data_IF_159439103218
#
_entry.id   IF_159439103218
#
_cell.length_a   1.000
_cell.length_b   1.000
_cell.length_c   1.000
_cell.angle_alpha   90.00
_cell.angle_beta   90.00
_cell.angle_gamma   90.00
#
_symmetry.space_group_name_H-M   'P 1'
#
loop_
_entity.id
_entity.type
_entity.pdbx_description
1 polymer ?
#
# COMPACT_ATOMS: atom_id res chain seq x y z
N UNK A 1 6.31 -3.68 3.73
CA UNK A 1 5.08 -4.89 3.69
C UNK A 1 3.98 -4.54 2.93
N UNK A 2 3.10 -5.21 2.71
CA UNK A 2 1.63 -5.52 1.96
C UNK A 2 0.41 -5.87 2.85
N UNK A 3 -0.52 -5.42 2.86
CA UNK A 3 -1.66 -6.13 3.83
C UNK A 3 -2.17 -6.90 3.05
N UNK A 4 -3.36 -7.33 3.89
CA UNK A 4 -3.62 -8.90 3.55
C UNK A 4 -5.33 -8.54 2.28
N UNK A 5 -5.20 -7.47 2.01
CA UNK A 5 -5.94 -7.14 0.75
C UNK A 5 -7.38 -6.09 1.63
N UNK A 6 -8.35 -5.54 0.55
CA UNK A 6 -9.47 -5.14 1.37
C UNK A 6 -10.35 -6.79 1.32
N UNK A 7 -12.02 -6.23 1.98
CA UNK A 7 -12.81 -7.30 2.17
C UNK A 7 -13.54 -6.47 1.44
N UNK A 8 -14.30 -7.35 0.43
CA UNK A 8 -15.53 -6.71 -0.48
C UNK A 8 -16.84 -6.86 -0.19
N UNK A 9 -17.93 -6.38 -0.29
CA UNK A 9 -19.53 -6.21 0.67
C UNK A 9 -19.97 -7.74 0.79
N UNK A 10 -19.19 -8.90 0.19
CA UNK A 10 -19.85 -10.59 0.36
C UNK A 10 -18.80 -11.05 1.45
N UNK A 11 -17.71 -10.79 2.07
CA UNK A 11 -16.92 -10.83 3.21
C UNK A 11 -15.63 -11.14 2.80
N UNK A 12 -15.39 -11.66 1.56
CA UNK A 12 -13.79 -12.16 0.80
C UNK A 12 -13.20 -11.28 0.42
N UNK A 13 -11.95 -11.65 0.61
CA UNK A 13 -10.41 -10.86 0.79
C UNK A 13 -9.99 -10.82 -0.80
N UNK A 14 -10.13 -9.31 -1.64
CA UNK A 14 -9.68 -9.08 -1.91
C UNK A 14 -8.43 -9.16 -1.84
N UNK A 15 -7.38 -9.69 -2.95
CA UNK A 15 -5.53 -10.00 -2.69
C UNK A 15 -4.90 -7.82 -2.94
N UNK A 16 -4.13 -7.63 -2.33
CA UNK A 16 -3.24 -6.33 -2.95
C UNK A 16 -2.72 -6.54 -4.40
N UNK A 17 -3.23 -5.91 -4.98
CA UNK A 17 -2.54 -6.05 -6.66
C UNK A 17 -0.98 -5.45 -6.32
N UNK A 18 -0.29 -4.87 -5.33
CA UNK A 18 0.94 -4.63 -4.98
C UNK A 18 1.72 -5.88 -4.10
N UNK A 19 3.06 -6.45 -4.16
CA UNK A 19 3.68 -7.29 -3.58
C UNK A 19 5.22 -6.46 -2.89
N UNK A 20 5.65 -7.18 -1.74
CA UNK A 20 6.86 -6.38 -0.92
C UNK A 20 7.82 -6.82 -2.74
N UNK A 21 8.42 -5.26 -2.04
CA UNK A 21 9.48 -4.87 -3.78
C UNK A 21 9.25 -4.45 -4.13
N UNK A 22 8.00 -4.14 -4.85
CA UNK A 22 7.44 -3.48 -5.56
C UNK A 22 7.86 -2.16 -5.40
N UNK A 23 8.00 -1.40 -6.95
CA UNK A 23 8.51 0.22 -6.84
C UNK A 23 6.88 0.91 -7.18
N UNK A 24 6.52 2.00 -6.53
CA UNK A 24 5.23 1.86 -6.90
C UNK A 24 5.08 3.59 -6.69
N UNK A 25 4.34 4.36 -7.75
CA UNK A 25 4.26 5.60 -7.86
C UNK A 25 2.44 6.04 -7.05
N UNK A 26 2.52 7.18 -5.87
CA UNK A 26 1.28 7.33 -5.31
C UNK A 26 1.22 8.81 -5.40
N UNK A 27 0.34 8.95 -5.20
CA UNK A 27 -0.19 10.54 -5.02
C UNK A 27 0.98 11.37 -3.88
N UNK A 28 1.10 12.89 -4.27
CA UNK A 28 2.05 13.25 -3.82
C UNK A 28 1.39 13.66 -1.92
N UNK A 29 0.36 13.91 -1.69
CA UNK A 29 0.01 14.01 -0.33
C UNK A 29 -1.03 12.55 -0.12
N UNK A 30 -0.60 11.24 -0.38
CA UNK A 30 -1.11 10.54 0.42
C UNK A 30 -0.15 9.56 1.10
N UNK A 31 -1.12 9.02 2.08
CA UNK A 31 -0.26 8.10 3.07
C UNK A 31 -0.18 9.06 4.20
N UNK A 32 0.21 8.63 5.32
CA UNK A 32 0.25 8.78 6.66
C UNK A 32 2.07 8.42 6.92
N UNK A 33 2.74 9.17 7.95
CA UNK A 33 3.98 9.05 8.42
C UNK A 33 3.43 8.16 9.83
N UNK A 34 4.32 7.42 9.91
CA UNK A 34 4.59 6.32 10.91
C UNK A 34 5.42 5.99 11.29
N UNK A 35 5.98 6.60 13.04
CA UNK A 35 7.53 5.71 13.42
C UNK A 35 7.07 4.28 13.99
N UNK A 36 7.95 3.23 13.74
CA UNK A 36 7.98 2.29 14.12
C UNK A 36 9.65 1.67 14.42
N UNK A 37 9.55 1.76 15.77
CA UNK A 37 11.12 0.86 16.17
C UNK A 37 11.90 1.73 16.00
N UNK A 38 11.46 3.17 16.21
CA UNK A 38 12.33 3.92 15.63
C UNK A 38 12.92 4.58 14.05
N UNK A 39 12.03 3.83 13.24
CA UNK A 39 12.38 3.82 12.05
C UNK A 39 10.85 4.67 11.20
N UNK A 40 11.00 5.89 10.58
CA UNK A 40 9.78 6.25 9.53
C UNK A 40 9.53 5.31 8.65
N UNK A 41 7.86 5.12 8.47
CA UNK A 41 7.24 4.43 7.58
C UNK A 41 6.61 5.45 6.75
N UNK A 42 5.78 5.27 5.62
CA UNK A 42 4.89 5.98 4.91
C UNK A 42 3.74 4.67 4.87
N UNK A 43 2.32 4.71 5.82
CA UNK A 43 1.27 4.21 5.35
C UNK A 43 0.37 4.85 4.38
N UNK A 44 -0.12 3.49 3.55
CA UNK A 44 -1.32 3.85 2.60
C UNK A 44 -2.34 3.24 2.17
N UNK A 45 -3.29 3.52 1.60
CA UNK A 45 -4.01 2.64 1.22
C UNK A 45 -3.91 2.24 -0.53
N UNK A 46 -4.02 0.68 -0.75
CA UNK A 46 -4.01 0.71 -2.45
C UNK A 46 -4.58 1.71 -3.34
N UNK A 47 -5.62 2.34 -2.93
CA UNK A 47 -6.25 3.19 -4.16
C UNK A 47 -5.57 4.56 -4.32
N UNK A 48 -4.73 4.57 -3.32
CA UNK A 48 -3.78 5.66 -3.33
C UNK A 48 -2.60 5.44 -4.53
N UNK A 49 -2.14 4.25 -4.71
CA UNK A 49 -0.86 3.38 -5.66
C UNK A 49 -1.40 3.99 -7.46
N UNK A 50 -0.97 4.36 -7.81
CA UNK A 50 -1.71 5.33 -9.37
C UNK A 50 -0.42 4.28 -10.15
N UNK A 51 0.33 3.11 -9.69
CA UNK A 51 1.17 2.60 -10.76
C UNK A 51 2.35 1.44 -10.21
N UNK A 52 2.33 0.33 -10.49
CA UNK A 52 4.02 0.31 -10.11
C UNK A 52 4.75 0.49 -11.58
N UNK A 53 6.22 0.76 -10.90
CA UNK A 53 6.99 1.22 -11.81
C UNK A 53 7.89 -0.41 -12.19
N UNK A 54 8.56 -0.35 -13.44
CA UNK A 54 9.11 -1.79 -13.78
C UNK A 54 10.63 -0.79 -14.27
N UNK A 55 11.77 -1.35 -13.65
CA UNK A 55 12.99 -1.09 -14.38
C UNK A 55 14.00 -1.83 -14.24
#
# INVERSE_FOLDING_TARGET
AVGPGKTDEKGNRVAMGVKVGDRVLFGKYAGSEVEIEGKQYLIMREEDILGVIEG
#
